data_IF_307842097901
#
_entry.id   IF_307842097901
#
_cell.length_a   1.000
_cell.length_b   1.000
_cell.length_c   1.000
_cell.angle_alpha   90.00
_cell.angle_beta   90.00
_cell.angle_gamma   90.00
#
_symmetry.space_group_name_H-M   'P 1'
#
loop_
_entity.id
_entity.type
_entity.pdbx_description
1 polymer ?
#
# COMPACT_ATOMS: atom_id res chain seq x y z
N UNK A 1 5.23 42.19 3.48
CA UNK A 1 6.38 42.70 3.78
C UNK A 1 6.72 43.01 5.11
N UNK A 2 5.75 43.96 6.25
CA UNK A 2 6.33 43.38 7.25
C UNK A 2 6.25 42.25 8.14
N UNK A 3 5.22 40.95 7.36
CA UNK A 3 4.82 39.68 8.21
C UNK A 3 6.11 38.67 7.67
N UNK A 4 6.87 39.00 6.65
CA UNK A 4 8.06 38.61 6.14
C UNK A 4 9.59 38.91 6.77
N UNK A 5 9.30 40.37 7.32
CA UNK A 5 10.40 40.66 7.88
C UNK A 5 11.36 41.58 7.09
N UNK A 6 10.15 42.60 6.25
CA UNK A 6 10.55 43.44 4.90
C UNK A 6 10.53 45.13 5.90
N UNK A 7 10.78 45.88 5.55
CA UNK A 7 10.24 47.57 6.04
C UNK A 7 10.11 47.93 7.28
N UNK A 8 10.87 46.97 8.58
CA UNK A 8 10.58 47.17 9.43
C UNK A 8 10.88 48.51 10.19
N UNK A 9 11.87 49.25 9.51
CA UNK A 9 12.66 50.83 9.81
C UNK A 9 11.22 51.74 9.67
N UNK A 10 10.43 51.32 9.10
CA UNK A 10 9.03 52.27 9.82
C UNK A 10 7.84 52.28 10.58
N UNK A 11 8.17 51.02 11.19
CA UNK A 11 7.40 50.86 12.07
C UNK A 11 7.69 50.99 13.95
N UNK A 12 7.25 51.99 14.67
CA UNK A 12 7.70 51.93 16.26
C UNK A 12 7.86 50.63 16.82
N UNK A 13 8.50 50.93 18.27
CA UNK A 13 8.09 49.21 19.15
C UNK A 13 6.67 48.81 19.43
N UNK A 14 5.95 50.06 19.61
CA UNK A 14 4.64 49.42 19.51
C UNK A 14 3.96 48.37 18.79
N UNK A 15 4.09 48.76 17.00
CA UNK A 15 4.08 47.89 16.53
C UNK A 15 4.65 46.89 15.91
N UNK A 16 6.00 47.22 16.31
CA UNK A 16 7.05 45.81 16.31
C UNK A 16 6.59 44.78 17.23
N UNK A 17 5.93 44.96 18.21
CA UNK A 17 5.42 44.07 19.66
C UNK A 17 4.28 43.13 18.97
N UNK A 18 3.33 44.21 18.66
CA UNK A 18 2.41 43.73 17.62
C UNK A 18 2.17 42.53 16.79
N UNK A 19 3.35 43.13 15.80
CA UNK A 19 3.90 42.19 14.79
C UNK A 19 4.47 41.20 15.45
N UNK A 20 5.61 41.08 16.41
CA UNK A 20 5.91 40.01 16.79
C UNK A 20 4.84 38.68 17.75
N UNK A 21 3.93 39.30 18.51
CA UNK A 21 2.66 38.55 18.58
C UNK A 21 2.11 38.02 18.19
N UNK A 22 1.43 39.01 16.78
CA UNK A 22 0.96 37.96 15.65
C UNK A 22 2.13 37.07 14.68
N UNK A 23 2.80 36.73 14.48
CA UNK A 23 3.84 36.11 14.19
C UNK A 23 3.92 34.72 14.75
N UNK A 24 3.72 34.67 16.21
CA UNK A 24 3.85 33.85 16.91
C UNK A 24 3.19 33.28 17.52
N UNK A 25 1.77 33.42 17.34
CA UNK A 25 0.84 33.30 17.30
C UNK A 25 0.28 32.66 16.19
N UNK A 26 0.64 32.42 14.71
CA UNK A 26 0.58 32.39 13.86
C UNK A 26 1.27 30.88 13.17
N UNK A 27 3.18 31.02 13.90
CA UNK A 27 3.31 29.89 14.39
C UNK A 27 3.16 28.76 14.82
N UNK A 28 2.64 29.35 16.08
CA UNK A 28 2.01 28.32 16.94
C UNK A 28 0.38 27.62 16.45
N UNK A 29 -0.31 28.43 15.62
CA UNK A 29 -0.91 27.43 15.10
C UNK A 29 -1.01 26.67 13.75
N UNK A 30 -0.09 27.45 13.34
CA UNK A 30 0.73 26.51 12.32
C UNK A 30 1.24 25.11 12.28
N UNK A 31 2.27 25.11 13.71
CA UNK A 31 2.96 23.86 14.16
C UNK A 31 1.32 22.89 14.75
N UNK A 32 0.74 23.63 15.67
CA UNK A 32 -0.20 22.60 16.26
C UNK A 32 -1.06 22.38 14.95
N UNK A 33 -1.87 22.69 14.17
CA UNK A 33 -2.30 22.47 13.15
C UNK A 33 -1.36 20.92 12.46
N UNK A 34 -0.28 21.01 12.04
CA UNK A 34 0.74 20.39 11.56
C UNK A 34 0.93 19.27 12.45
N UNK A 35 0.81 19.39 13.76
CA UNK A 35 1.26 18.29 14.36
C UNK A 35 -0.20 17.56 14.62
N UNK A 36 -1.47 17.79 14.36
CA UNK A 36 -2.42 17.17 14.69
C UNK A 36 -3.26 16.23 13.30
N UNK A 37 -2.75 16.82 12.39
CA UNK A 37 -2.49 16.46 10.84
C UNK A 37 -1.55 14.79 10.90
N UNK A 38 -0.45 15.05 11.29
CA UNK A 38 0.52 13.79 10.96
C UNK A 38 -0.10 12.94 12.30
N UNK A 39 -0.32 13.33 13.68
CA UNK A 39 -1.08 12.40 14.56
C UNK A 39 -1.92 11.81 13.74
N UNK A 40 -3.70 12.01 13.30
CA UNK A 40 -4.67 11.45 12.53
C UNK A 40 -3.95 10.67 11.35
N UNK A 41 -2.69 11.30 10.55
CA UNK A 41 -2.29 10.53 9.52
C UNK A 41 -1.55 9.05 9.92
N UNK A 42 -0.27 9.31 11.32
CA UNK A 42 0.05 7.96 11.96
C UNK A 42 -0.83 7.56 12.29
N UNK A 43 -1.93 7.88 12.65
CA UNK A 43 -3.08 6.81 13.44
C UNK A 43 -3.83 5.93 12.47
N UNK A 44 -4.16 6.59 11.06
CA UNK A 44 -5.03 5.80 10.56
C UNK A 44 -3.73 4.85 9.30
N UNK A 45 -2.73 5.26 8.99
CA UNK A 45 -1.55 4.23 8.88
C UNK A 45 -1.29 3.01 9.67
N UNK A 46 -1.15 3.24 11.05
CA UNK A 46 -1.01 1.76 11.91
C UNK A 46 -1.99 1.29 11.93
N UNK A 47 -3.42 1.82 11.61
CA UNK A 47 -4.86 0.86 12.17
C UNK A 47 -4.51 -0.12 10.74
N UNK A 48 -4.71 0.81 8.85
CA UNK A 48 -4.15 -0.10 7.78
C UNK A 48 -3.60 -1.45 8.06
N UNK A 49 -1.95 -0.97 8.26
CA UNK A 49 -0.88 -1.46 8.78
C UNK A 49 -1.59 -2.78 9.68
N UNK A 50 -2.34 -3.29 10.04
CA UNK A 50 -2.90 -3.70 11.80
C UNK A 50 -4.05 -4.95 10.54
N UNK A 51 -4.38 -4.18 9.63
CA UNK A 51 -5.64 -4.79 8.55
C UNK A 51 -4.92 -5.35 7.75
N UNK A 52 -4.31 -4.90 7.09
CA UNK A 52 -2.98 -5.87 5.98
C UNK A 52 -2.36 -6.91 6.26
N UNK A 53 -2.12 -6.64 7.48
CA UNK A 53 -1.39 -7.96 8.22
C UNK A 53 -2.36 -8.60 8.59
N UNK A 54 -3.29 -8.56 9.11
CA UNK A 54 -4.80 -9.49 9.27
C UNK A 54 -5.11 -10.55 7.73
N UNK A 55 -5.23 -9.67 6.64
CA UNK A 55 -5.74 -9.84 5.99
C UNK A 55 -4.40 -11.21 4.98
N UNK A 56 -2.99 -10.66 4.89
CA UNK A 56 -1.83 -11.37 5.05
C UNK A 56 -2.08 -12.62 5.40
N UNK A 57 -2.27 -12.87 7.19
CA UNK A 57 -2.33 -14.10 7.62
C UNK A 57 -3.36 -14.92 7.10
N UNK A 58 -4.30 -14.54 7.14
CA UNK A 58 -5.39 -15.52 6.30
C UNK A 58 -5.22 -15.62 5.38
N UNK A 59 -4.39 -14.70 3.83
CA UNK A 59 -4.27 -15.36 3.03
C UNK A 59 -3.45 -16.10 2.85
N UNK A 60 -2.18 -16.44 3.67
CA UNK A 60 -1.37 -17.41 4.38
C UNK A 60 -1.76 -18.87 4.28
N UNK A 61 -2.78 -18.51 5.48
CA UNK A 61 -3.23 -19.65 5.95
C UNK A 61 -4.32 -20.35 4.75
N UNK A 62 -4.90 -19.97 3.76
CA UNK A 62 -5.64 -20.28 2.66
C UNK A 62 -4.83 -21.16 1.75
N UNK A 63 -3.55 -20.59 1.53
CA UNK A 63 -2.64 -20.84 0.53
C UNK A 63 -2.06 -22.46 1.23
N UNK A 64 -1.70 -22.71 2.78
CA UNK A 64 -1.42 -23.56 3.25
C UNK A 64 -2.70 -24.59 3.69
N UNK A 65 -4.03 -24.55 3.79
CA UNK A 65 -4.82 -25.56 3.53
C UNK A 65 -5.41 -25.71 2.53
N UNK A 66 -4.94 -25.03 1.26
CA UNK A 66 -4.96 -25.67 -0.43
C UNK A 66 -4.06 -26.81 -0.97
N UNK A 67 -2.76 -26.06 -0.44
CA UNK A 67 -1.72 -27.17 -0.26
C UNK A 67 -1.66 -28.44 -0.22
N UNK A 68 -2.12 -28.72 1.35
CA UNK A 68 -2.45 -29.82 1.87
C UNK A 68 -3.59 -31.10 1.65
N UNK A 69 -4.71 -29.69 1.17
CA UNK A 69 -6.09 -30.38 -0.02
C UNK A 69 -4.97 -30.83 -1.32
N UNK A 70 -4.07 -30.38 -1.55
CA UNK A 70 -3.59 -31.02 -3.54
C UNK A 70 -2.64 -32.10 -2.74
N UNK A 71 -1.94 -32.42 -1.61
CA UNK A 71 -1.78 -33.58 -1.44
C UNK A 71 -1.78 -34.09 -1.29
N UNK A 72 -3.26 -34.24 -0.72
CA UNK A 72 -4.61 -35.10 0.24
C UNK A 72 -4.73 -35.56 -1.70
N UNK A 73 -5.11 -35.08 -2.28
CA UNK A 73 -5.42 -35.21 -3.59
C UNK A 73 -5.24 -36.38 -4.18
N UNK A 74 -3.47 -35.73 -4.24
CA UNK A 74 -2.58 -36.53 -4.89
C UNK A 74 -2.17 -38.04 -4.26
N UNK A 75 -2.42 -37.96 -3.07
CA UNK A 75 -2.43 -39.34 -2.39
C UNK A 75 -3.81 -40.15 -2.59
N UNK A 76 -4.87 -39.48 -3.19
CA UNK A 76 -6.08 -40.75 -3.44
C UNK A 76 -5.96 -40.64 -4.93
N UNK A 77 -5.25 -40.53 -5.87
CA UNK A 77 -5.15 -40.81 -6.91
C UNK A 77 -4.29 -41.74 -7.52
N UNK A 78 -3.68 -42.90 -6.74
CA UNK A 78 -2.17 -43.67 -7.63
C UNK A 78 -2.12 -44.86 -6.51
N UNK A 79 -1.79 -45.78 -6.42
CA UNK A 79 -1.55 -47.33 -6.22
C UNK A 79 0.83 -46.83 -6.31
N UNK A 80 1.56 -47.89 -6.28
CA UNK A 80 2.59 -47.39 -5.73
C UNK A 80 3.48 -47.75 -7.07
N UNK A 81 4.33 -46.84 -7.86
CA UNK A 81 5.64 -47.20 -7.94
C UNK A 81 6.08 -45.91 -8.35
N UNK A 82 7.09 -45.25 -7.90
CA UNK A 82 9.01 -45.04 -7.53
C UNK A 82 9.48 -45.26 -9.20
N UNK A 83 9.71 -44.06 -8.98
CA UNK A 83 11.25 -43.34 -9.35
C UNK A 83 11.83 -41.99 -9.48
N UNK A 84 12.19 -42.02 -8.39
CA UNK A 84 13.29 -40.97 -7.59
C UNK A 84 14.04 -40.53 -9.01
N UNK A 85 14.13 -39.08 -9.21
CA UNK A 85 15.51 -39.15 -10.32
C UNK A 85 16.68 -38.52 -9.40
N UNK A 86 18.11 -38.97 -8.69
CA UNK A 86 19.12 -38.33 -8.68
C UNK A 86 19.51 -37.24 -9.69
N UNK A 87 19.71 -36.03 -8.87
CA UNK A 87 20.51 -34.90 -9.38
C UNK A 87 20.45 -34.25 -10.78
N UNK A 88 20.64 -32.76 -10.65
CA UNK A 88 21.12 -32.00 -12.05
C UNK A 88 20.40 -30.99 -11.79
N UNK A 89 20.44 -29.72 -11.43
CA UNK A 89 20.39 -28.51 -12.05
C UNK A 89 19.04 -28.49 -12.82
N UNK A 90 18.17 -27.02 -12.88
CA UNK A 90 17.73 -26.26 -13.47
C UNK A 90 16.16 -26.77 -14.08
N UNK A 91 15.02 -26.82 -14.12
CA UNK A 91 14.46 -25.84 -15.17
C UNK A 91 12.57 -26.30 -14.46
N UNK A 92 12.27 -24.79 -14.06
CA UNK A 92 10.72 -24.89 -13.75
C UNK A 92 10.19 -25.21 -15.13
N UNK A 93 9.08 -26.36 -15.30
CA UNK A 93 8.46 -26.58 -16.34
C UNK A 93 7.23 -25.72 -15.86
N UNK A 94 6.64 -24.38 -15.89
CA UNK A 94 5.35 -23.87 -15.83
C UNK A 94 4.79 -23.83 -17.39
N UNK A 95 4.49 -25.34 -17.68
CA UNK A 95 3.56 -24.75 -19.09
C UNK A 95 3.05 -26.26 -19.41
N UNK A 96 1.71 -25.97 -18.82
CA UNK A 96 0.51 -27.04 -19.21
C UNK A 96 -0.29 -26.69 -18.50
N UNK A 97 -0.76 -25.19 -18.46
CA UNK A 97 -2.07 -24.55 -18.51
C UNK A 97 -1.88 -23.62 -19.40
N UNK A 98 -3.04 -23.46 -20.16
CA UNK A 98 -3.28 -22.10 -21.57
C UNK A 98 -2.81 -20.68 -20.63
N UNK A 99 -1.94 -20.25 -21.38
CA UNK A 99 -0.80 -19.02 -21.47
C UNK A 99 -1.19 -17.75 -20.47
N UNK A 100 -1.10 -17.84 -19.32
CA UNK A 100 -1.17 -16.98 -18.59
C UNK A 100 0.28 -15.62 -19.12
N UNK A 101 -0.40 -14.99 -19.99
CA UNK A 101 0.09 -13.68 -20.60
C UNK A 101 0.71 -12.98 -19.71
N UNK A 102 2.31 -12.92 -19.75
CA UNK A 102 3.07 -12.44 -17.68
C UNK A 102 2.69 -11.01 -18.44
N UNK A 103 2.77 -10.67 -19.55
CA UNK A 103 2.67 -9.04 -19.74
C UNK A 103 1.04 -8.40 -19.23
N UNK A 104 -0.32 -8.94 -19.34
CA UNK A 104 -1.28 -9.30 -18.60
C UNK A 104 -1.45 -8.68 -17.12
N UNK A 105 -0.91 -9.74 -16.72
CA UNK A 105 -0.90 -9.75 -15.64
C UNK A 105 0.14 -8.90 -14.56
N UNK A 106 0.98 -8.45 -15.58
CA UNK A 106 2.05 -7.06 -15.57
C UNK A 106 1.08 -5.82 -15.27
N UNK A 107 0.12 -5.79 -16.21
CA UNK A 107 -0.33 -4.82 -16.69
C UNK A 107 -1.71 -4.58 -15.67
N UNK A 108 -2.08 -5.64 -15.36
CA UNK A 108 -3.55 -5.47 -14.13
C UNK A 108 -2.96 -5.31 -13.03
N UNK A 109 -1.76 -5.90 -12.77
CA UNK A 109 -1.38 -5.10 -11.15
C UNK A 109 -0.61 -3.61 -11.41
N UNK A 110 0.09 -2.93 -12.55
CA UNK A 110 0.47 -1.77 -12.63
C UNK A 110 -0.89 -0.54 -13.15
N UNK A 111 -2.22 -0.95 -13.37
CA UNK A 111 -2.96 -0.81 -13.70
C UNK A 111 -3.58 -0.29 -12.33
N UNK A 112 -3.91 -0.96 -11.17
CA UNK A 112 -4.54 -1.25 -9.91
C UNK A 112 -3.72 -0.48 -9.39
N UNK A 113 -2.34 -0.61 -9.29
CA UNK A 113 -1.23 0.31 -8.49
C UNK A 113 -1.92 1.80 -8.71
N UNK A 114 -1.59 2.31 -10.26
CA UNK A 114 -2.08 3.33 -10.44
C UNK A 114 -3.41 4.29 -9.98
N UNK A 115 -4.46 2.99 -10.18
CA UNK A 115 -5.72 3.42 -9.44
C UNK A 115 -5.55 3.74 -7.76
N UNK A 116 -5.22 2.97 -6.88
CA UNK A 116 -5.09 3.36 -6.12
C UNK A 116 -4.18 4.49 -5.33
N UNK A 117 -3.15 5.22 -6.32
CA UNK A 117 -2.11 6.61 -6.42
C UNK A 117 -3.31 7.32 -6.71
N UNK A 118 -3.95 7.27 -7.99
CA UNK A 118 -4.86 8.73 -8.16
C UNK A 118 -6.38 8.40 -7.88
N UNK A 119 -6.49 8.53 -6.67
CA UNK A 119 -7.99 8.98 -6.19
C UNK A 119 -9.03 8.95 -7.39
N UNK A 120 -10.27 8.27 -6.69
CA UNK A 120 -11.86 8.19 -7.12
C UNK A 120 -11.75 7.84 -8.57
N UNK A 121 -13.00 6.85 -8.52
CA UNK A 121 -14.91 6.57 -9.40
C UNK A 121 -14.24 5.48 -10.53
N UNK A 122 -15.30 4.56 -10.67
CA UNK A 122 -15.74 3.83 -11.61
C UNK A 122 -15.09 2.39 -12.00
N UNK A 123 -16.12 1.15 -11.14
CA UNK A 123 -15.76 0.15 -11.82
C UNK A 123 -16.93 -0.29 -12.71
N UNK A 124 -17.39 -0.40 -14.07
CA UNK A 124 -18.09 -1.29 -15.11
C UNK A 124 -17.90 -2.81 -15.23
N UNK A 125 -18.68 -3.18 -14.51
CA UNK A 125 -18.87 -4.86 -14.81
C UNK A 125 -19.11 -4.92 -16.13
N UNK A 126 -18.29 -5.68 -17.32
CA UNK A 126 -19.15 -6.39 -18.02
C UNK A 126 -19.92 -7.35 -18.23
N UNK A 127 -20.92 -6.54 -19.43
CA UNK A 127 -21.98 -7.52 -19.55
C UNK A 127 -21.75 -8.93 -20.01
N UNK A 128 -22.96 -9.70 -20.25
CA UNK A 128 -22.54 -10.73 -20.94
C UNK A 128 -22.77 -10.95 -22.20
N UNK A 129 -21.99 -12.09 -23.12
CA UNK A 129 -22.72 -12.78 -24.32
C UNK A 129 -22.40 -14.10 -23.87
#
# INVERSE_FOLDING_TARGET
>A
RHLLGEGLGSLNVKELKQLETRLEKGISRIRNRKHEMILAETENLQKREILLEQENALIRAKIQENEKLQELSMMSSGGPELSMMPGGGTELNMMAAAPHDFNFQAAYFARNMNLMMEGAAAYPVPDKK
#
